data_IF_323432207868
#
_entry.id   IF_323432207868
#
_cell.length_a   1.000
_cell.length_b   1.000
_cell.length_c   1.000
_cell.angle_alpha   90.00
_cell.angle_beta   90.00
_cell.angle_gamma   90.00
#
_symmetry.space_group_name_H-M   'P 1'
#
loop_
_entity.id
_entity.type
_entity.pdbx_description
1 polymer ?
#
# COMPACT_ATOMS: atom_id res chain seq x y z
N UNK A 1 60.01 54.21 12.36
CA UNK A 1 59.00 54.14 10.62
C UNK A 1 60.19 54.22 9.61
N UNK A 2 60.14 53.04 9.54
CA UNK A 2 61.20 52.03 8.95
C UNK A 2 59.97 51.57 7.50
N UNK A 3 60.31 52.61 6.20
CA UNK A 3 60.11 51.69 5.13
C UNK A 3 61.06 51.23 4.71
N UNK A 4 60.55 49.58 3.97
CA UNK A 4 61.30 48.72 3.58
C UNK A 4 60.75 48.89 1.97
N UNK A 5 61.80 48.76 0.88
CA UNK A 5 61.16 49.63 -0.11
C UNK A 5 60.47 47.70 -0.38
N UNK A 6 59.19 48.04 -1.33
CA UNK A 6 58.77 46.75 -2.01
C UNK A 6 59.69 46.51 -2.86
N UNK A 7 59.89 45.28 -3.17
CA UNK A 7 60.29 44.35 -4.36
C UNK A 7 59.69 43.79 -5.25
N UNK A 8 59.58 44.91 -6.24
CA UNK A 8 58.42 44.85 -7.45
C UNK A 8 59.12 43.49 -7.99
N UNK A 9 58.91 42.42 -8.13
CA UNK A 9 59.36 41.48 -8.42
C UNK A 9 59.21 41.44 -10.18
N UNK A 10 60.11 42.61 -10.98
CA UNK A 10 60.31 42.47 -12.45
C UNK A 10 59.65 41.07 -13.12
N UNK A 11 58.69 41.22 -14.45
CA UNK A 11 58.21 40.75 -14.88
C UNK A 11 59.32 39.62 -15.66
N UNK A 12 59.45 38.53 -15.54
CA UNK A 12 60.55 37.71 -16.08
C UNK A 12 60.46 38.13 -18.22
N UNK A 13 62.28 37.90 -18.32
CA UNK A 13 62.13 38.56 -19.47
C UNK A 13 61.48 37.66 -20.69
N UNK A 14 61.03 36.54 -20.47
CA UNK A 14 60.57 35.38 -20.54
C UNK A 14 59.19 35.53 -21.08
N UNK A 15 58.81 35.90 -19.77
CA UNK A 15 57.17 36.64 -19.46
C UNK A 15 56.85 37.75 -20.55
N UNK A 16 57.75 38.95 -20.32
CA UNK A 16 57.81 40.10 -21.38
C UNK A 16 57.92 39.75 -22.57
N UNK A 17 58.64 39.05 -22.86
CA UNK A 17 58.89 38.57 -24.69
C UNK A 17 57.50 37.91 -25.28
N UNK A 18 56.75 36.84 -24.36
CA UNK A 18 55.70 36.32 -24.97
C UNK A 18 54.40 37.53 -24.72
N UNK A 19 54.50 38.49 -23.64
CA UNK A 19 53.66 39.50 -23.76
C UNK A 19 53.97 40.72 -25.13
N UNK A 20 54.55 40.76 -25.36
CA UNK A 20 55.07 41.74 -26.80
C UNK A 20 54.59 40.81 -27.86
N UNK A 21 55.54 39.87 -28.19
CA UNK A 21 55.04 38.50 -28.95
C UNK A 21 53.52 38.53 -28.80
N UNK A 22 52.61 38.23 -28.50
CA UNK A 22 50.80 38.29 -28.03
C UNK A 22 50.37 39.56 -28.58
N UNK A 23 50.28 40.62 -27.89
CA UNK A 23 50.27 42.09 -28.46
C UNK A 23 50.49 42.57 -30.14
N UNK A 24 51.74 42.17 -30.48
CA UNK A 24 52.15 42.33 -31.95
C UNK A 24 51.22 41.27 -32.69
N UNK A 25 50.86 40.49 -32.16
CA UNK A 25 49.89 39.61 -32.77
C UNK A 25 48.69 39.65 -32.60
N UNK A 26 48.07 40.04 -31.88
CA UNK A 26 46.68 40.22 -31.29
C UNK A 26 45.53 40.50 -32.55
N UNK A 27 45.92 41.17 -33.59
CA UNK A 27 45.29 41.24 -34.44
C UNK A 27 45.13 40.22 -35.85
N UNK A 28 45.99 39.31 -35.24
CA UNK A 28 46.01 37.99 -36.42
C UNK A 28 45.23 37.03 -36.06
N UNK A 29 44.93 37.00 -34.00
CA UNK A 29 44.52 35.38 -33.39
C UNK A 29 42.89 36.31 -33.66
N UNK A 30 42.29 37.09 -33.29
CA UNK A 30 41.39 37.56 -33.34
C UNK A 30 40.63 37.16 -35.10
N UNK A 31 41.56 37.60 -36.34
CA UNK A 31 41.19 37.19 -37.52
C UNK A 31 40.99 35.65 -37.67
N UNK A 32 42.04 35.19 -36.87
CA UNK A 32 41.80 33.50 -36.92
C UNK A 32 40.93 33.23 -36.51
N UNK A 33 40.52 33.41 -35.27
CA UNK A 33 39.26 33.15 -34.21
C UNK A 33 38.08 33.16 -34.77
N UNK A 34 37.48 34.58 -35.92
CA UNK A 34 36.45 34.95 -36.36
C UNK A 34 36.37 33.91 -37.32
N UNK A 35 37.58 33.53 -38.38
CA UNK A 35 37.34 32.42 -39.45
C UNK A 35 36.89 31.48 -39.05
N UNK A 36 37.60 30.73 -38.05
CA UNK A 36 37.47 29.37 -36.91
C UNK A 36 35.74 29.40 -36.76
N UNK A 37 35.43 30.32 -36.50
CA UNK A 37 33.71 30.61 -35.90
C UNK A 37 32.78 30.60 -37.11
N UNK A 38 33.15 31.56 -38.15
CA UNK A 38 32.60 31.20 -39.31
C UNK A 38 32.21 29.73 -40.32
N UNK A 39 33.52 29.05 -39.76
CA UNK A 39 33.67 27.82 -40.80
C UNK A 39 33.21 26.70 -39.83
N UNK A 40 32.86 26.75 -38.39
CA UNK A 40 32.16 26.03 -37.60
C UNK A 40 30.92 26.06 -37.60
N UNK A 41 30.56 27.63 -37.74
CA UNK A 41 28.90 27.79 -38.16
C UNK A 41 28.59 26.97 -39.54
N UNK A 42 29.00 27.37 -40.67
CA UNK A 42 28.60 26.76 -41.89
C UNK A 42 28.74 25.74 -41.94
N UNK A 43 29.45 24.59 -41.04
CA UNK A 43 29.74 23.18 -40.89
C UNK A 43 28.44 22.43 -40.23
N UNK A 44 27.91 23.61 -39.36
CA UNK A 44 27.06 22.78 -38.14
C UNK A 44 25.11 23.29 -39.24
N UNK A 45 25.47 24.47 -39.81
CA UNK A 45 24.16 24.81 -40.96
C UNK A 45 24.03 23.72 -42.37
N UNK A 46 25.18 23.15 -42.19
CA UNK A 46 25.19 21.89 -43.28
C UNK A 46 24.87 20.86 -42.85
N UNK A 47 24.63 20.46 -41.52
CA UNK A 47 24.95 18.89 -41.44
C UNK A 47 23.10 19.28 -40.59
N UNK A 48 22.96 20.57 -40.08
CA UNK A 48 21.18 20.82 -39.69
C UNK A 48 20.13 20.44 -41.03
N UNK A 49 21.23 21.11 -42.18
CA UNK A 49 20.31 21.14 -43.81
C UNK A 49 20.10 19.50 -43.63
N UNK A 50 21.25 19.08 -44.41
CA UNK A 50 21.47 17.49 -44.64
C UNK A 50 20.32 16.57 -43.71
N UNK A 51 20.63 16.82 -42.08
CA UNK A 51 19.72 16.04 -41.16
C UNK A 51 18.05 16.49 -41.90
N UNK A 52 17.74 17.72 -41.70
CA UNK A 52 16.31 18.10 -42.20
C UNK A 52 16.16 17.40 -43.39
N UNK A 53 17.07 17.47 -44.42
CA UNK A 53 16.46 16.59 -45.34
C UNK A 53 16.10 15.35 -45.80
N UNK A 54 17.51 14.80 -45.52
CA UNK A 54 17.07 13.14 -45.03
C UNK A 54 16.04 12.99 -44.39
N UNK A 55 15.46 13.74 -42.83
CA UNK A 55 14.27 13.56 -42.52
C UNK A 55 13.15 13.89 -43.53
N UNK A 56 12.90 14.52 -43.87
CA UNK A 56 11.84 14.57 -44.36
C UNK A 56 11.54 14.08 -45.67
N UNK A 57 13.09 13.28 -46.34
CA UNK A 57 12.72 12.46 -47.79
C UNK A 57 12.30 10.98 -47.03
N UNK A 58 12.74 10.68 -45.78
CA UNK A 58 12.18 9.79 -45.18
C UNK A 58 11.27 9.68 -44.31
N UNK A 59 10.76 10.59 -44.12
CA UNK A 59 9.51 10.76 -43.41
C UNK A 59 8.14 9.68 -43.61
N UNK A 60 7.89 9.46 -44.94
CA UNK A 60 7.22 8.30 -45.85
C UNK A 60 7.34 7.24 -44.79
N UNK A 61 8.56 6.80 -44.66
CA UNK A 61 9.68 5.31 -44.65
C UNK A 61 9.37 5.31 -42.68
N UNK A 62 9.19 6.54 -41.95
CA UNK A 62 9.23 6.92 -40.68
C UNK A 62 7.88 6.37 -40.03
N UNK A 63 6.81 7.15 -41.33
CA UNK A 63 5.61 6.51 -41.01
C UNK A 63 4.68 5.44 -41.20
N UNK A 64 5.66 4.64 -42.19
CA UNK A 64 5.26 3.24 -42.52
C UNK A 64 6.13 1.97 -41.23
N UNK A 65 7.02 2.75 -40.54
CA UNK A 65 7.52 1.84 -39.50
C UNK A 65 6.77 2.31 -38.24
N UNK A 66 6.12 3.59 -37.97
CA UNK A 66 5.25 3.80 -37.14
C UNK A 66 3.64 3.31 -37.33
N UNK A 67 3.24 3.03 -38.48
CA UNK A 67 2.08 2.19 -38.77
C UNK A 67 1.91 0.96 -38.80
N UNK A 68 3.43 0.23 -39.00
CA UNK A 68 3.62 -1.08 -39.12
C UNK A 68 4.20 -1.41 -37.27
N UNK A 69 4.78 -0.75 -36.59
CA UNK A 69 5.17 -0.87 -35.23
C UNK A 69 3.60 -1.16 -34.95
N UNK A 70 4.06 -2.66 -34.02
CA UNK A 70 2.29 -3.01 -33.64
C UNK A 70 1.65 -2.72 -32.61
N UNK A 71 0.49 -1.78 -32.82
CA UNK A 71 -0.47 -1.64 -31.33
C UNK A 71 0.18 -2.98 -30.51
N UNK A 72 1.04 -2.82 -30.21
CA UNK A 72 2.14 -4.28 -29.29
C UNK A 72 0.55 -3.80 -27.64
N UNK A 73 0.69 -2.73 -27.74
CA UNK A 73 -0.52 -3.32 -26.21
C UNK A 73 -1.72 -2.40 -26.89
N UNK A 74 -2.61 -3.49 -27.05
CA UNK A 74 -4.28 -3.05 -26.74
C UNK A 74 -4.81 -2.51 -25.46
N UNK A 75 -4.80 -1.10 -25.28
CA UNK A 75 -4.71 -0.43 -23.70
C UNK A 75 -5.98 -0.96 -23.35
N UNK A 76 -6.90 -1.15 -24.16
CA UNK A 76 -8.78 -1.30 -24.08
C UNK A 76 -8.74 -2.50 -23.41
N UNK A 77 -8.02 -3.65 -23.85
CA UNK A 77 -8.01 -5.13 -23.67
C UNK A 77 -7.16 -4.90 -22.26
N UNK A 78 -6.07 -4.20 -22.65
CA UNK A 78 -5.23 -4.07 -21.14
C UNK A 78 -6.59 -3.70 -19.43
N UNK A 79 -6.96 -2.32 -20.13
CA UNK A 79 -7.84 -2.18 -18.94
C UNK A 79 -9.19 -2.93 -18.32
N UNK A 80 -9.64 -3.38 -19.86
CA UNK A 80 -10.78 -4.45 -18.98
C UNK A 80 -10.33 -5.50 -18.12
N UNK A 81 -9.22 -5.92 -18.92
CA UNK A 81 -8.70 -7.43 -18.03
C UNK A 81 -7.76 -7.37 -16.92
N UNK A 82 -7.65 -5.93 -16.66
CA UNK A 82 -7.05 -5.26 -15.23
C UNK A 82 -7.49 -4.74 -14.03
N UNK A 83 -9.38 -5.01 -14.04
CA UNK A 83 -10.42 -4.34 -13.80
C UNK A 83 -10.75 -5.15 -12.39
N UNK A 84 -10.77 -4.46 -10.89
CA UNK A 84 -10.78 -5.21 -9.93
C UNK A 84 -12.32 -6.34 -10.02
N UNK A 85 -11.89 -7.59 -9.71
CA UNK A 85 -13.08 -8.63 -9.88
C UNK A 85 -13.70 -8.39 -8.23
N UNK A 86 -15.46 -8.57 -8.47
CA UNK A 86 -16.33 -8.42 -7.30
C UNK A 86 -15.87 -9.40 -5.88
N UNK A 87 -15.84 -8.45 -5.09
CA UNK A 87 -15.57 -9.59 -3.54
C UNK A 87 -16.27 -10.34 -3.26
N UNK A 88 -15.65 -11.78 -2.96
CA UNK A 88 -16.63 -12.81 -2.36
C UNK A 88 -17.43 -12.30 -1.15
N UNK A 89 -18.12 -12.77 -0.90
CA UNK A 89 -19.02 -12.37 0.25
C UNK A 89 -19.97 -14.33 0.73
N UNK A 90 -19.30 -14.45 1.63
CA UNK A 90 -19.83 -15.58 2.51
C UNK A 90 -21.43 -15.84 3.03
N UNK A 91 -21.16 -16.97 3.54
CA UNK A 91 -23.05 -16.70 4.15
C UNK A 91 -23.16 -16.35 5.40
N UNK A 92 -23.81 -15.05 5.92
CA UNK A 92 -23.50 -15.09 7.36
C UNK A 92 -24.22 -15.82 8.25
N UNK A 93 -23.22 -15.93 9.07
CA UNK A 93 -23.69 -16.74 10.45
C UNK A 93 -23.87 -15.86 11.69
N UNK A 94 -25.26 -16.77 12.31
CA UNK A 94 -25.45 -15.95 13.12
C UNK A 94 -24.82 -16.57 15.24
N UNK A 95 -24.40 -16.20 15.78
CA UNK A 95 -23.81 -17.07 16.66
C UNK A 95 -24.75 -16.00 18.31
N UNK A 96 -25.14 -17.35 19.03
CA UNK A 96 -26.10 -16.74 20.09
C UNK A 96 -25.30 -16.05 21.16
N UNK A 97 -25.46 -15.39 21.57
CA UNK A 97 -25.54 -14.96 23.06
C UNK A 97 -25.69 -14.65 24.29
N UNK A 98 -27.67 -14.26 23.67
CA UNK A 98 -27.88 -14.55 25.04
C UNK A 98 -29.36 -14.98 24.06
N UNK A 99 -30.69 -14.82 25.14
CA UNK A 99 -31.64 -14.69 24.29
C UNK A 99 -31.79 -13.67 23.61
N UNK A 100 -32.53 -14.15 21.92
CA UNK A 100 -32.71 -13.30 20.90
C UNK A 100 -31.54 -12.21 20.43
N UNK A 101 -30.30 -12.31 21.26
CA UNK A 101 -29.13 -11.42 20.99
C UNK A 101 -28.13 -12.27 20.46
N UNK A 102 -27.55 -12.04 19.13
CA UNK A 102 -26.51 -12.42 18.06
C UNK A 102 -25.14 -12.06 17.78
N UNK A 103 -24.45 -12.53 17.89
CA UNK A 103 -23.12 -11.77 17.22
C UNK A 103 -23.01 -12.32 15.78
N UNK A 104 -23.51 -11.39 14.62
CA UNK A 104 -23.21 -11.97 13.02
C UNK A 104 -21.89 -11.55 12.57
N UNK A 105 -21.49 -13.00 11.47
CA UNK A 105 -19.89 -12.29 11.30
C UNK A 105 -20.17 -12.93 9.38
N UNK A 106 -19.95 -12.27 8.53
CA UNK A 106 -20.08 -12.79 7.13
C UNK A 106 -18.24 -12.37 6.91
N UNK A 107 -17.80 -14.03 6.37
CA UNK A 107 -16.39 -13.89 6.06
C UNK A 107 -16.36 -13.44 4.50
N UNK A 108 -15.42 -12.43 3.94
CA UNK A 108 -15.26 -11.46 2.49
C UNK A 108 -13.86 -11.87 2.26
N UNK A 109 -13.70 -12.09 0.89
CA UNK A 109 -12.51 -12.41 0.36
C UNK A 109 -12.24 -11.31 -0.56
N UNK A 110 -11.19 -10.63 -0.77
CA UNK A 110 -10.65 -10.02 -2.04
C UNK A 110 -9.46 -10.56 -2.91
N UNK A 111 -10.02 -11.46 -3.95
CA UNK A 111 -8.97 -12.25 -4.62
C UNK A 111 -8.09 -11.12 -5.62
N UNK A 112 -8.16 -9.92 -5.58
CA UNK A 112 -7.45 -8.50 -6.60
C UNK A 112 -6.27 -9.19 -6.05
N UNK A 113 -5.25 -8.94 -7.23
CA UNK A 113 -3.62 -8.74 -6.34
C UNK A 113 -3.58 -7.00 -6.73
N UNK A 114 -3.83 -6.64 -7.39
CA UNK A 114 -3.54 -5.18 -7.37
C UNK A 114 -4.26 -4.47 -6.83
N UNK A 115 -5.47 -4.80 -6.49
CA UNK A 115 -6.58 -4.00 -5.94
C UNK A 115 -7.05 -4.38 -4.60
N UNK A 116 -6.98 -3.15 -3.69
CA UNK A 116 -7.51 -3.05 -2.84
C UNK A 116 -8.99 -2.40 -2.46
N UNK A 117 -9.59 -2.63 -1.44
CA UNK A 117 -10.81 -1.34 -1.34
C UNK A 117 -10.80 -0.52 0.04
N UNK A 118 -10.18 0.78 0.12
CA UNK A 118 -9.79 2.08 1.12
C UNK A 118 -11.25 2.20 1.56
N UNK A 119 -12.65 1.68 1.23
CA UNK A 119 -13.29 2.32 2.24
C UNK A 119 -14.81 1.06 1.42
N UNK A 120 -15.48 0.28 2.32
CA UNK A 120 -16.20 -0.49 2.13
C UNK A 120 -17.64 -0.48 3.14
N UNK A 121 -18.63 -0.07 3.41
CA UNK A 121 -20.06 0.09 3.83
C UNK A 121 -21.11 -0.77 3.88
N UNK A 122 -21.00 -1.29 4.85
CA UNK A 122 -21.78 -2.46 4.89
C UNK A 122 -22.93 -2.77 5.61
N UNK A 123 -24.03 -3.47 5.80
CA UNK A 123 -24.95 -3.34 6.83
C UNK A 123 -25.23 -4.86 6.97
N UNK A 124 -26.03 -5.40 8.16
CA UNK A 124 -26.97 -6.99 8.02
C UNK A 124 -28.15 -6.22 7.39
N UNK A 125 -28.92 -7.53 6.88
CA UNK A 125 -30.38 -7.45 6.57
C UNK A 125 -30.61 -8.41 7.42
N UNK A 126 -32.11 -8.08 8.55
CA UNK A 126 -32.52 -9.17 9.70
C UNK A 126 -33.56 -10.30 8.58
N UNK A 127 -33.95 -10.91 9.22
CA UNK A 127 -35.40 -11.47 8.61
C UNK A 127 -36.56 -10.98 8.52
N UNK A 128 -36.70 -10.10 9.50
CA UNK A 128 -37.95 -9.24 9.86
C UNK A 128 -37.69 -7.61 9.01
N UNK A 129 -36.67 -7.64 8.18
CA UNK A 129 -36.57 -6.19 7.50
C UNK A 129 -36.07 -5.45 8.18
N UNK A 130 -35.25 -5.66 9.73
CA UNK A 130 -34.53 -4.93 10.43
C UNK A 130 -33.60 -4.87 9.65
N UNK A 131 -32.46 -3.76 9.81
CA UNK A 131 -31.45 -3.54 9.05
C UNK A 131 -30.47 -3.54 10.83
N UNK A 132 -29.06 -3.65 10.58
CA UNK A 132 -27.78 -3.90 11.67
C UNK A 132 -27.37 -1.64 11.04
N UNK A 133 -26.97 -1.55 12.43
CA UNK A 133 -26.24 0.02 11.78
C UNK A 133 -25.16 -0.47 11.16
N UNK A 134 -25.21 0.67 10.05
CA UNK A 134 -24.02 0.86 9.24
C UNK A 134 -22.50 0.96 9.37
N UNK A 135 -22.06 -0.27 8.90
CA UNK A 135 -20.47 0.16 9.60
C UNK A 135 -19.43 0.21 8.60
N UNK A 136 -18.59 1.05 8.16
CA UNK A 136 -16.98 0.99 7.11
C UNK A 136 -16.11 0.67 7.77
N UNK A 137 -15.32 -0.71 6.79
CA UNK A 137 -14.32 -0.81 6.88
C UNK A 137 -13.27 -1.00 5.75
N UNK A 138 -12.60 -1.57 5.53
CA UNK A 138 -11.49 -1.62 4.48
C UNK A 138 -11.16 -3.27 3.86
N UNK A 139 -10.28 -3.53 3.13
CA UNK A 139 -10.16 -4.96 2.67
C UNK A 139 -8.62 -4.25 1.51
N UNK A 140 -7.73 -5.34 2.03
CA UNK A 140 -6.47 -5.55 1.41
C UNK A 140 -6.29 -6.61 0.01
N UNK A 141 -5.61 -6.35 -0.70
CA UNK A 141 -5.68 -7.10 -1.72
C UNK A 141 -5.31 -8.74 -1.67
N UNK A 142 -5.54 -9.33 -2.26
CA UNK A 142 -5.62 -10.87 -1.76
C UNK A 142 -5.78 -11.37 -0.09
N UNK A 143 -6.48 -10.70 0.50
CA UNK A 143 -7.30 -11.11 1.51
C UNK A 143 -8.16 -11.13 2.23
N UNK A 144 -8.49 -11.87 3.12
CA UNK A 144 -9.77 -12.14 3.82
C UNK A 144 -10.19 -11.27 5.00
N UNK A 145 -11.43 -11.57 5.50
CA UNK A 145 -11.49 -10.30 6.76
C UNK A 145 -13.25 -10.99 7.08
N UNK A 146 -13.38 -10.97 8.06
CA UNK A 146 -15.22 -11.27 8.91
C UNK A 146 -15.53 -9.30 8.95
N UNK A 147 -16.93 -9.68 8.40
CA UNK A 147 -17.52 -8.33 8.50
C UNK A 147 -18.26 -8.88 10.21
N UNK A 148 -18.09 -7.93 10.90
CA UNK A 148 -19.19 -8.28 12.03
C UNK A 148 -19.76 -7.28 12.44
N UNK A 149 -20.91 -7.67 13.48
CA UNK A 149 -22.00 -6.97 14.11
C UNK A 149 -22.36 -7.31 15.58
N UNK A 150 -21.88 -6.74 16.72
CA UNK A 150 -22.15 -7.63 17.61
C UNK A 150 -23.22 -7.22 18.10
N UNK A 151 -23.92 -7.65 19.33
CA UNK A 151 -24.94 -8.20 20.45
C UNK A 151 -25.97 -7.32 19.27
N UNK A 152 -26.40 -7.72 18.28
CA UNK A 152 -27.69 -7.21 17.71
C UNK A 152 -28.79 -8.67 18.23
N UNK A 153 -29.69 -7.74 18.40
CA UNK A 153 -30.84 -8.24 18.91
C UNK A 153 -32.01 -8.29 17.74
N UNK A 154 -32.50 -9.37 17.66
CA UNK A 154 -33.47 -9.88 16.89
C UNK A 154 -34.04 -11.31 17.27
N UNK A 155 -35.54 -11.39 16.84
CA UNK A 155 -35.73 -12.66 16.87
C UNK A 155 -35.94 -13.82 15.68
N UNK A 156 -35.66 -12.91 14.82
CA UNK A 156 -34.83 -13.54 13.29
C UNK A 156 -34.52 -14.81 13.68
N UNK A 157 -33.93 -15.66 12.66
CA UNK A 157 -32.54 -16.98 12.66
C UNK A 157 -32.14 -16.85 11.48
N UNK A 158 -32.01 -15.76 10.86
CA UNK A 158 -31.29 -15.85 9.49
C UNK A 158 -31.02 -13.94 9.52
N UNK A 159 -29.54 -14.01 8.83
CA UNK A 159 -29.24 -12.88 8.21
C UNK A 159 -28.67 -12.62 6.99
N UNK A 160 -28.82 -11.53 5.81
CA UNK A 160 -27.61 -11.25 4.56
C UNK A 160 -27.20 -10.48 4.74
N UNK A 161 -26.28 -10.42 4.12
CA UNK A 161 -25.27 -9.25 4.28
C UNK A 161 -25.36 -8.16 2.97
N UNK A 162 -25.84 -7.33 3.37
CA UNK A 162 -25.42 -5.92 2.06
C UNK A 162 -24.87 -5.04 2.30
N UNK A 163 -23.86 -5.09 1.25
CA UNK A 163 -22.61 -4.05 0.83
C UNK A 163 -23.20 -2.85 -0.01
N UNK A 164 -23.07 -2.09 0.63
CA UNK A 164 -23.72 -0.73 0.39
C UNK A 164 -22.93 0.17 -0.58
N UNK A 165 -21.45 0.39 -0.25
CA UNK A 165 -20.50 1.07 -1.15
C UNK A 165 -19.37 0.69 -0.86
N UNK A 166 -18.54 0.69 -2.10
CA UNK A 166 -17.17 0.00 -2.35
C UNK A 166 -16.61 0.61 -3.21
N UNK A 167 -15.21 1.53 -2.18
CA UNK A 167 -14.43 2.20 -3.29
C UNK A 167 -13.04 1.44 -3.54
N UNK A 168 -12.51 0.96 -4.76
CA UNK A 168 -11.63 0.67 -5.25
C UNK A 168 -10.25 1.31 -5.18
N UNK A 169 -9.28 0.64 -4.87
CA UNK A 169 -7.73 1.68 -4.68
C UNK A 169 -6.90 0.57 -5.64
N UNK A 170 -6.16 1.16 -6.36
CA UNK A 170 -5.08 0.72 -7.17
C UNK A 170 -4.25 0.74 -6.62
N UNK A 171 -3.33 -0.29 -5.86
CA UNK A 171 -2.07 -0.45 -5.68
C UNK A 171 -0.72 -0.50 -6.62
N UNK A 172 -0.04 -0.06 -6.66
CA UNK A 172 1.30 0.03 -7.85
C UNK A 172 2.35 -0.82 -6.72
N UNK A 173 3.03 -0.90 -7.72
CA UNK A 173 4.80 -1.69 -6.98
C UNK A 173 5.30 -0.09 -6.39
N UNK A 174 5.09 0.85 -6.92
CA UNK A 174 5.96 2.53 -6.42
C UNK A 174 5.00 2.65 -4.84
N UNK A 175 3.99 2.15 -4.71
CA UNK A 175 3.29 2.59 -3.70
C UNK A 175 3.56 1.58 -2.70
N UNK A 176 4.71 0.36 -2.56
CA UNK A 176 5.02 -0.26 -1.74
C UNK A 176 5.58 -0.17 -0.24
N UNK A 177 4.30 0.28 0.55
CA UNK A 177 4.48 0.04 1.84
C UNK A 177 5.44 -1.46 2.05
N UNK A 178 6.07 -0.85 3.14
CA UNK A 178 6.95 -2.33 3.78
C UNK A 178 5.98 -3.31 3.93
N UNK A 179 6.55 -4.51 3.60
CA UNK A 179 5.91 -5.46 3.12
C UNK A 179 5.00 -5.95 5.03
N UNK A 180 3.56 -5.60 4.94
CA UNK A 180 3.10 -5.86 6.53
C UNK A 180 3.15 -7.29 6.61
N UNK A 181 4.30 -7.90 7.48
CA UNK A 181 4.56 -9.38 7.72
C UNK A 181 3.99 -9.33 9.28
N UNK A 182 2.27 -9.40 9.28
CA UNK A 182 2.11 -9.37 11.13
C UNK A 182 1.64 -11.03 11.24
N UNK A 183 2.25 -12.15 12.44
CA UNK A 183 1.87 -13.14 12.57
C UNK A 183 1.55 -13.33 13.92
N UNK A 184 0.52 -14.08 13.97
CA UNK A 184 0.17 -14.65 14.82
C UNK A 184 0.81 -15.90 15.83
N UNK A 185 1.80 -16.24 16.66
CA UNK A 185 1.75 -17.66 17.57
C UNK A 185 1.68 -17.67 18.46
N UNK A 186 1.03 -18.90 19.07
CA UNK A 186 1.11 -19.82 20.39
C UNK A 186 -0.20 -19.32 20.47
N UNK A 187 -1.87 -19.39 20.19
CA UNK A 187 -2.80 -19.58 20.06
C UNK A 187 -3.46 -20.21 20.97
N UNK A 188 -3.78 -19.70 22.09
CA UNK A 188 -4.39 -20.64 23.17
C UNK A 188 -5.96 -20.41 23.49
N UNK A 189 -6.60 -21.68 22.96
CA UNK A 189 -7.93 -21.22 24.26
C UNK A 189 -8.18 -21.93 25.59
N UNK A 190 -8.75 -20.92 26.22
CA UNK A 190 -9.25 -21.69 27.26
C UNK A 190 -10.59 -21.51 27.87
N UNK A 191 -10.85 -22.92 28.26
CA UNK A 191 -12.78 -22.95 28.52
C UNK A 191 -12.71 -22.58 30.25
N UNK A 192 -13.50 -21.18 30.17
CA UNK A 192 -14.23 -21.00 31.96
C UNK A 192 -14.39 -22.34 32.29
N UNK A 193 -14.97 -22.95 32.31
CA UNK A 193 -15.73 -24.20 32.59
C UNK A 193 -14.19 -25.38 33.56
N UNK A 194 -12.77 -25.05 32.63
CA UNK A 194 -11.85 -25.93 33.17
C UNK A 194 -11.38 -25.48 34.62
N UNK A 195 -12.02 -24.11 34.78
CA UNK A 195 -11.23 -23.59 35.82
C UNK A 195 -11.71 -23.69 37.73
N UNK A 196 -12.10 -25.06 37.34
CA UNK A 196 -13.10 -25.32 38.45
C UNK A 196 -14.18 -24.08 39.33
N UNK A 197 -14.25 -23.08 38.92
CA UNK A 197 -15.27 -21.86 39.11
C UNK A 197 -16.28 -21.96 38.19
N UNK A 198 -17.35 -22.62 39.48
CA UNK A 198 -18.92 -23.09 39.16
C UNK A 198 -19.55 -22.03 38.31
N UNK A 199 -19.12 -20.75 38.72
CA UNK A 199 -19.34 -19.39 38.23
C UNK A 199 -18.54 -18.80 36.33
N UNK A 200 -17.88 -19.51 36.29
CA UNK A 200 -16.50 -18.84 35.32
C UNK A 200 -17.45 -19.29 34.06
N UNK A 201 -18.32 -18.12 33.43
CA UNK A 201 -19.36 -18.24 32.14
C UNK A 201 -18.39 -17.83 31.05
N UNK A 202 -17.86 -18.49 29.66
CA UNK A 202 -17.04 -18.00 28.68
C UNK A 202 -15.70 -18.84 28.56
N UNK A 203 -15.21 -18.23 28.25
CA UNK A 203 -13.73 -19.27 27.72
C UNK A 203 -13.09 -17.13 27.48
N UNK A 204 -11.74 -17.69 27.14
CA UNK A 204 -10.39 -16.56 26.56
C UNK A 204 -9.54 -17.42 25.58
N UNK A 205 -9.01 -16.40 24.65
CA UNK A 205 -7.83 -16.78 24.29
C UNK A 205 -7.07 -15.58 23.85
N UNK A 206 -5.60 -16.48 24.28
CA UNK A 206 -4.32 -15.68 24.53
C UNK A 206 -3.73 -16.09 23.30
N UNK A 207 -2.31 -15.16 22.73
CA UNK A 207 -1.90 -15.38 21.31
C UNK A 207 -0.99 -13.94 21.70
N UNK A 208 0.32 -14.77 20.46
CA UNK A 208 1.13 -13.58 20.21
C UNK A 208 1.12 -13.26 19.38
N UNK A 209 1.57 -11.78 19.54
CA UNK A 209 1.64 -10.53 18.36
C UNK A 209 2.99 -10.27 17.84
N UNK A 210 3.29 -10.82 16.72
CA UNK A 210 4.52 -10.42 16.36
C UNK A 210 4.55 -9.43 14.99
N UNK A 211 5.30 -8.10 15.13
CA UNK A 211 5.52 -7.54 13.66
C UNK A 211 6.55 -7.88 13.03
N UNK A 212 6.83 -8.44 11.86
CA UNK A 212 8.28 -8.74 11.32
C UNK A 212 7.86 -7.27 10.51
N UNK A 213 7.31 -6.34 10.14
CA UNK A 213 7.87 -5.61 9.27
C UNK A 213 9.14 -4.47 9.28
N UNK A 214 8.62 -3.76 8.77
CA UNK A 214 10.18 -2.55 8.81
C UNK A 214 9.29 -1.16 9.62
N UNK A 215 7.82 -0.83 9.54
CA UNK A 215 7.40 -0.21 9.82
C UNK A 215 7.00 -0.68 11.42
N UNK A 216 5.96 0.60 12.43
CA UNK A 216 5.61 0.80 13.13
C UNK A 216 4.46 0.63 12.96
N UNK A 217 3.09 0.31 13.85
CA UNK A 217 1.82 0.75 13.92
C UNK A 217 0.98 1.14 15.15
N UNK A 218 0.02 2.41 14.38
CA UNK A 218 -0.99 2.99 15.71
C UNK A 218 -2.11 1.64 15.37
N UNK A 219 -3.05 1.47 16.32
CA UNK A 219 -4.03 1.38 15.98
C UNK A 219 -4.46 -0.18 15.57
N UNK A 220 -3.67 -1.18 15.56
CA UNK A 220 -4.05 -2.73 15.08
C UNK A 220 -4.99 -3.20 15.62
N UNK A 221 -5.95 -3.70 15.19
CA UNK A 221 -7.14 -4.30 15.45
C UNK A 221 -6.89 -5.64 15.36
N UNK A 222 -7.61 -6.66 15.99
CA UNK A 222 -7.75 -8.03 16.03
C UNK A 222 -8.89 -8.61 15.82
N UNK A 223 -9.17 -9.38 14.58
CA UNK A 223 -10.38 -9.92 14.88
C UNK A 223 -10.12 -11.35 15.29
N UNK A 224 -11.06 -11.83 16.23
CA UNK A 224 -10.56 -13.83 16.86
C UNK A 224 -12.23 -13.89 16.34
N UNK A 225 -11.99 -15.37 15.77
CA UNK A 225 -12.94 -16.06 15.45
C UNK A 225 -12.75 -17.45 16.24
N UNK A 226 -13.69 -18.19 17.03
CA UNK A 226 -13.72 -19.35 18.04
C UNK A 226 -14.47 -20.20 16.84
N UNK A 227 -13.52 -21.07 17.09
CA UNK A 227 -14.61 -22.44 15.63
C UNK A 227 -14.79 -23.61 16.55
N UNK A 228 -15.78 -24.53 16.08
CA UNK A 228 -16.30 -25.77 16.50
C UNK A 228 -16.19 -27.11 15.39
N UNK A 229 -14.86 -27.21 15.24
CA UNK A 229 -15.00 -27.76 13.37
C UNK A 229 -14.38 -26.95 12.87
N UNK A 230 -15.34 -26.78 11.74
CA UNK A 230 -15.77 -25.62 10.67
C UNK A 230 -16.81 -24.76 10.96
N UNK A 231 -17.53 -24.80 12.09
CA UNK A 231 -18.04 -24.01 11.89
C UNK A 231 -18.10 -22.81 13.31
N UNK A 232 -18.64 -21.87 12.84
CA UNK A 232 -18.23 -20.20 13.77
C UNK A 232 -19.06 -20.10 14.91
N UNK A 233 -18.37 -20.23 16.02
CA UNK A 233 -18.64 -20.14 17.31
C UNK A 233 -18.80 -19.14 18.39
N UNK A 234 -17.69 -18.48 17.87
CA UNK A 234 -18.19 -16.71 18.83
C UNK A 234 -16.82 -15.63 17.93
N UNK A 235 -17.42 -14.63 17.80
CA UNK A 235 -16.88 -13.90 17.88
C UNK A 235 -16.46 -12.51 18.32
N UNK A 236 -15.31 -12.22 18.45
CA UNK A 236 -14.56 -11.19 19.04
C UNK A 236 -13.81 -10.14 18.75
N UNK A 237 -13.38 -9.02 18.95
CA UNK A 237 -12.40 -8.20 18.79
C UNK A 237 -11.46 -7.32 19.75
N UNK A 238 -10.33 -7.62 19.63
CA UNK A 238 -9.25 -6.93 20.32
C UNK A 238 -9.13 -5.18 19.60
N UNK A 239 -8.55 -4.06 19.99
CA UNK A 239 -7.82 -2.81 19.63
C UNK A 239 -6.62 -2.84 20.49
N UNK A 240 -5.85 -2.92 19.49
CA UNK A 240 -4.23 -2.53 20.55
C UNK A 240 -3.59 -0.99 20.12
N UNK A 241 -3.08 -0.36 20.83
CA UNK A 241 -2.87 0.98 20.87
C UNK A 241 -1.55 1.26 19.58
N UNK A 242 -0.57 0.16 19.68
CA UNK A 242 0.90 0.20 18.86
C UNK A 242 1.19 -1.08 18.62
N UNK A 243 1.64 -1.88 17.74
CA UNK A 243 3.01 -2.35 17.08
C UNK A 243 4.06 -1.92 16.76
N UNK A 244 5.37 -2.19 17.58
CA UNK A 244 6.23 -1.35 17.01
C UNK A 244 6.80 -2.68 16.06
N UNK A 245 8.06 -1.97 14.88
CA UNK A 245 8.40 -2.86 14.05
C UNK A 245 9.27 -3.45 15.21
N UNK A 246 9.80 -5.10 14.97
CA UNK A 246 10.33 -6.44 15.56
C UNK A 246 9.95 -6.32 16.56
N UNK A 247 8.69 -6.47 17.20
CA UNK A 247 7.97 -5.93 18.54
C UNK A 247 7.00 -7.76 18.39
N UNK A 248 7.36 -8.57 19.92
CA UNK A 248 6.38 -9.20 20.39
C UNK A 248 5.22 -8.99 21.33
N UNK A 249 4.06 -9.37 21.56
CA UNK A 249 3.27 -8.71 22.18
C UNK A 249 2.42 -9.60 22.37
N UNK A 250 2.23 -10.04 24.04
CA UNK A 250 0.73 -11.19 24.08
C UNK A 250 -0.34 -10.29 24.25
N UNK A 251 -1.40 -10.87 23.76
CA UNK A 251 -2.63 -10.50 23.54
C UNK A 251 -3.70 -11.51 24.23
N UNK A 252 -4.73 -11.01 24.85
CA UNK A 252 -5.43 -11.76 25.21
C UNK A 252 -7.06 -11.16 25.13
N UNK A 253 -8.32 -12.35 24.58
CA UNK A 253 -9.60 -11.46 25.02
C UNK A 253 -10.10 -12.47 25.39
N UNK A 254 -11.41 -12.20 26.06
CA UNK A 254 -12.23 -13.20 27.07
C UNK A 254 -13.61 -13.09 26.10
N UNK A 255 -14.43 -14.13 26.67
CA UNK A 255 -16.01 -14.10 25.59
C UNK A 255 -16.74 -14.23 27.07
N UNK A 256 -17.23 -12.60 27.52
CA UNK A 256 -18.79 -12.64 28.73
C UNK A 256 -19.46 -13.84 28.61
N UNK A 257 -19.73 -14.52 28.14
CA UNK A 257 -21.15 -15.44 27.66
C UNK A 257 -20.58 -16.79 27.65
N UNK A 258 -21.17 -17.91 27.94
CA UNK A 258 -21.19 -18.72 27.19
C UNK A 258 -21.08 -19.16 25.92
N UNK A 259 -20.33 -20.19 25.71
CA UNK A 259 -20.31 -19.92 23.49
C UNK A 259 -19.93 -21.79 23.72
N UNK A 260 -20.36 -22.12 22.55
CA UNK A 260 -20.02 -23.58 22.60
C UNK A 260 -18.96 -23.99 22.63
N UNK A 261 -18.36 -25.50 22.44
CA UNK A 261 -16.99 -26.07 22.61
C UNK A 261 -16.27 -25.57 21.26
N UNK A 262 -15.03 -24.86 21.50
CA UNK A 262 -14.02 -24.98 21.11
C UNK A 262 -12.93 -25.93 20.51
N UNK A 263 -12.67 -25.27 19.26
CA UNK A 263 -11.81 -26.42 18.91
C UNK A 263 -10.84 -25.77 17.98
N UNK A 264 -10.93 -24.90 17.83
CA UNK A 264 -9.67 -23.89 16.83
C UNK A 264 -10.07 -22.09 16.73
N UNK A 265 -9.13 -21.61 16.73
CA UNK A 265 -9.45 -20.23 17.09
C UNK A 265 -8.02 -19.85 15.48
N UNK A 266 -8.76 -18.44 14.67
CA UNK A 266 -8.54 -17.85 13.93
C UNK A 266 -8.70 -16.33 14.37
N UNK A 267 -6.95 -16.11 14.40
CA UNK A 267 -6.88 -14.36 14.41
C UNK A 267 -6.69 -13.83 13.60
N UNK A 268 -7.02 -12.73 12.95
CA UNK A 268 -6.77 -11.52 11.62
C UNK A 268 -6.48 -10.32 12.01
N UNK A 269 -5.46 -9.87 11.74
CA UNK A 269 -5.19 -8.53 12.14
C UNK A 269 -5.93 -7.75 10.78
N UNK A 270 -6.38 -6.64 11.78
CA UNK A 270 -6.72 -5.35 10.92
C UNK A 270 -5.84 -3.98 11.19
N UNK A 271 -4.99 -3.93 9.85
CA UNK A 271 -4.18 -2.58 9.47
C UNK A 271 -3.93 -2.05 7.95
N UNK A 272 -5.05 -0.63 8.32
CA UNK A 272 -5.53 0.16 7.45
C UNK A 272 -4.17 1.02 6.65
N UNK A 273 -3.75 0.30 5.23
CA UNK A 273 -2.53 0.45 5.21
C UNK A 273 -2.72 1.94 4.12
N UNK A 274 -4.03 1.79 4.21
CA UNK A 274 -4.78 2.97 2.96
C UNK A 274 -4.92 4.41 3.70
N UNK A 275 -4.48 4.44 4.68
CA UNK A 275 -4.60 5.55 5.97
C UNK A 275 -3.20 5.29 6.47
N UNK A 276 -2.76 6.52 6.19
CA UNK A 276 -1.21 7.14 6.64
C UNK A 276 -0.69 7.70 7.79
N UNK A 277 -2.49 7.59 8.47
CA UNK A 277 -1.85 8.17 9.89
C UNK A 277 -1.30 6.40 10.51
N UNK A 278 -1.94 5.24 10.16
CA UNK A 278 -1.55 3.97 10.94
C UNK A 278 -0.33 3.65 10.57
N UNK A 279 1.22 4.63 10.35
CA UNK A 279 2.11 4.00 10.15
C UNK A 279 2.46 5.18 11.20
N UNK A 280 3.51 4.46 12.27
CA UNK A 280 4.01 5.07 13.60
C UNK A 280 5.62 5.39 12.42
N UNK A 281 5.84 6.63 12.75
CA UNK A 281 7.35 7.25 12.14
C UNK A 281 7.70 7.85 13.52
#
# INVERSE_FOLDING_TARGET
MDDQPEQFSGLNDKQLKYAYWFILRKKQFKKIGIITFIVFDVLMLVIAIWGLISYLSNYQEFNQLTQEAPAYIDWQTYHQTHQPVAIQAGIVNMVAVADNKYDLGAKITNNNEDWGVAHLTYQFLLAGGDTTVVQDTFLLPNSEKYLLAFGVVTTGRSASLQILKIDWVRIKPSDAWSEVDIRTDNVTYHSGRELDDRNAVGGWVEWQAINRSLDSFWDVGWQVIALSGTKEVGYNYLQTNSLNSWEEQDLSVNWLHSISRVTDVIIIPEINIFDPAVIKK
#
